data_IF_586617097380
#
_entry.id   IF_586617097380
#
_cell.length_a   1.000
_cell.length_b   1.000
_cell.length_c   1.000
_cell.angle_alpha   90.00
_cell.angle_beta   90.00
_cell.angle_gamma   90.00
#
_symmetry.space_group_name_H-M   'P 1'
#
loop_
_entity.id
_entity.type
_entity.pdbx_description
1 polymer ?
#
# COMPACT_ATOMS: atom_id res chain seq x y z
N UNK A 1 32.95 -7.02 -13.34
CA UNK A 1 32.38 -5.46 -12.73
C UNK A 1 31.62 -5.54 -11.22
N UNK A 2 31.75 -5.35 -10.03
CA UNK A 2 30.85 -5.56 -8.91
C UNK A 2 30.83 -4.68 -7.78
N UNK A 3 29.76 -4.14 -7.62
CA UNK A 3 29.08 -4.03 -6.31
C UNK A 3 29.31 -2.47 -5.82
N UNK A 4 28.98 -1.74 -6.70
CA UNK A 4 28.85 0.02 -6.30
C UNK A 4 28.23 0.61 -5.06
N UNK A 5 27.65 -0.62 -4.22
CA UNK A 5 27.39 -0.30 -2.68
C UNK A 5 25.62 0.15 -3.47
N UNK A 6 24.82 0.16 -4.30
CA UNK A 6 23.61 0.94 -4.60
C UNK A 6 22.99 -0.17 -3.73
N UNK A 7 21.79 0.21 -2.94
CA UNK A 7 20.63 -0.52 -1.99
C UNK A 7 20.19 -1.44 -2.89
N UNK A 8 20.12 -1.54 -4.05
CA UNK A 8 19.49 -2.54 -5.43
C UNK A 8 18.97 -3.65 -5.17
N UNK A 9 20.02 -4.31 -4.18
CA UNK A 9 19.25 -5.54 -3.51
C UNK A 9 18.42 -5.96 -2.12
N UNK A 10 17.89 -4.60 -2.53
CA UNK A 10 16.56 -4.29 -1.25
C UNK A 10 15.40 -3.64 -2.13
N UNK A 11 15.49 -3.61 -3.77
CA UNK A 11 14.46 -3.68 -3.95
C UNK A 11 13.54 -4.47 -4.41
N UNK A 12 12.24 -4.43 -4.22
CA UNK A 12 11.10 -5.01 -3.72
C UNK A 12 9.59 -4.78 -4.92
N UNK A 13 8.70 -6.08 -5.40
CA UNK A 13 7.85 -5.26 -6.04
C UNK A 13 7.18 -6.49 -5.48
N UNK A 14 5.04 -6.44 -5.14
CA UNK A 14 4.27 -7.18 -4.83
C UNK A 14 3.32 -6.48 -5.63
N UNK A 15 1.82 -7.74 -5.64
CA UNK A 15 0.83 -7.38 -6.26
C UNK A 15 0.14 -8.19 -5.52
N UNK A 16 -1.07 -8.07 -4.75
CA UNK A 16 -1.73 -8.09 -3.74
C UNK A 16 -3.07 -8.11 -4.26
N UNK A 17 -4.32 -9.04 -4.13
CA UNK A 17 -5.62 -9.08 -4.55
C UNK A 17 -6.28 -9.10 -3.07
N UNK A 18 -7.42 -8.63 -3.36
CA UNK A 18 -8.29 -8.39 -1.87
C UNK A 18 -9.74 -8.25 -2.40
N UNK A 19 -10.74 -9.39 -2.25
CA UNK A 19 -11.93 -9.33 -2.80
C UNK A 19 -12.76 -8.46 -1.81
N UNK A 20 -13.99 -7.95 -2.72
CA UNK A 20 -14.57 -6.77 -2.08
C UNK A 20 -15.97 -7.63 -1.79
N UNK A 21 -16.47 -8.03 -0.74
CA UNK A 21 -17.82 -8.57 0.03
C UNK A 21 -19.04 -7.19 -0.47
N UNK A 22 -18.40 -6.57 0.00
CA UNK A 22 -19.75 -5.54 0.55
C UNK A 22 -19.53 -4.08 -0.54
N UNK A 23 -19.77 -3.38 -0.51
CA UNK A 23 -19.67 -2.05 -1.55
C UNK A 23 -19.13 -0.89 -0.86
N UNK A 24 -18.04 -0.74 -1.44
CA UNK A 24 -17.70 1.03 -0.42
C UNK A 24 -17.31 1.62 -1.10
N UNK A 25 -16.27 2.46 -0.39
CA UNK A 25 -15.59 3.91 -0.78
C UNK A 25 -14.06 3.19 -0.46
N UNK A 26 -12.97 3.12 -1.58
CA UNK A 26 -11.56 2.79 -0.82
C UNK A 26 -11.16 4.08 -1.25
N UNK A 27 -10.54 4.59 -0.12
CA UNK A 27 -9.87 5.98 0.14
C UNK A 27 -7.98 6.08 0.41
N UNK A 28 -7.60 4.41 0.48
CA UNK A 28 -6.34 4.76 0.70
C UNK A 28 -6.13 3.12 1.79
N UNK A 29 -5.00 2.63 1.77
CA UNK A 29 -4.17 1.15 2.33
C UNK A 29 -3.52 1.76 3.79
N UNK A 30 -4.16 0.41 4.42
CA UNK A 30 -3.49 0.41 5.98
C UNK A 30 -2.79 -0.13 6.09
N UNK A 31 -1.93 0.35 6.86
CA UNK A 31 -0.29 -0.34 6.71
C UNK A 31 0.45 -0.93 8.05
N UNK A 32 0.59 -2.13 8.14
CA UNK A 32 0.68 -2.76 9.21
C UNK A 32 2.09 -3.30 9.09
N UNK A 33 3.20 -4.11 10.03
CA UNK A 33 4.20 -5.40 10.09
C UNK A 33 4.54 -5.91 10.78
N UNK A 34 4.82 -7.29 11.09
CA UNK A 34 4.78 -8.37 11.77
C UNK A 34 6.13 -8.45 11.52
N UNK A 35 7.32 -9.00 12.92
CA UNK A 35 8.85 -9.40 13.31
C UNK A 35 8.47 -10.50 14.05
N UNK A 36 9.37 -11.65 13.80
CA UNK A 36 9.92 -11.86 14.62
C UNK A 36 11.40 -11.59 15.22
N UNK A 37 11.54 -10.96 16.42
CA UNK A 37 12.93 -11.11 17.30
C UNK A 37 13.98 -12.03 17.46
N UNK A 38 13.64 -12.94 18.38
CA UNK A 38 14.27 -14.25 18.59
C UNK A 38 13.95 -15.32 18.44
N UNK A 39 14.13 -16.53 18.29
CA UNK A 39 13.45 -17.98 17.77
C UNK A 39 14.06 -18.43 19.40
N UNK A 40 13.43 -18.43 20.32
CA UNK A 40 14.07 -19.72 21.46
C UNK A 40 13.80 -20.53 21.68
N UNK A 41 13.47 -21.63 22.49
CA UNK A 41 13.10 -23.12 22.67
C UNK A 41 11.85 -23.34 22.95
N UNK A 42 11.71 -22.11 23.80
CA UNK A 42 10.39 -21.94 24.62
C UNK A 42 9.56 -21.33 23.37
N UNK A 43 9.92 -20.94 23.00
CA UNK A 43 8.77 -20.16 21.22
C UNK A 43 9.41 -19.08 21.00
N UNK A 44 9.05 -18.72 19.87
CA UNK A 44 9.10 -16.67 19.18
C UNK A 44 9.04 -15.69 19.81
N UNK A 45 9.95 -15.02 20.16
CA UNK A 45 9.71 -13.81 20.64
C UNK A 45 9.14 -12.93 19.37
N UNK A 46 7.69 -12.29 19.38
CA UNK A 46 7.24 -12.05 18.03
C UNK A 46 6.98 -10.76 18.44
N UNK A 47 6.29 -9.37 17.11
CA UNK A 47 5.89 -7.89 17.67
C UNK A 47 5.54 -7.95 16.35
N UNK A 48 4.01 -7.19 16.76
CA UNK A 48 2.64 -6.83 15.38
C UNK A 48 1.95 -5.95 15.70
N UNK A 49 1.93 -5.05 14.68
CA UNK A 49 1.10 -4.18 14.12
C UNK A 49 -0.19 -4.31 14.16
N UNK A 50 -0.12 -5.86 13.26
CA UNK A 50 -1.31 -5.73 12.89
C UNK A 50 -2.83 -6.38 13.72
N UNK A 51 -3.85 -5.44 13.40
CA UNK A 51 -4.97 -5.46 14.04
C UNK A 51 -5.69 -7.20 14.99
N UNK A 52 -5.27 -8.17 14.23
CA UNK A 52 -5.65 -9.27 14.03
C UNK A 52 -4.87 -10.30 14.88
N UNK A 53 -3.64 -9.81 15.03
CA UNK A 53 -2.49 -10.45 15.67
C UNK A 53 -2.17 -9.98 17.16
N UNK A 54 -2.03 -8.32 17.25
CA UNK A 54 -1.13 -7.80 17.75
C UNK A 54 -1.92 -8.23 19.20
N UNK A 55 -3.16 -8.58 19.43
CA UNK A 55 -3.67 -9.10 21.51
C UNK A 55 -2.67 -10.29 21.58
N UNK A 56 -2.35 -11.21 20.27
CA UNK A 56 -2.01 -12.06 20.97
C UNK A 56 -0.15 -11.99 21.12
N UNK A 57 0.39 -11.03 20.05
CA UNK A 57 1.78 -11.27 19.97
C UNK A 57 2.18 -9.85 21.00
N UNK A 58 1.76 -8.77 20.51
CA UNK A 58 2.45 -7.99 21.28
C UNK A 58 0.92 -6.76 22.12
N UNK A 59 0.11 -7.23 22.81
CA UNK A 59 -0.97 -6.68 23.49
C UNK A 59 -0.38 -5.19 24.37
N UNK A 60 -0.95 -4.29 23.79
CA UNK A 60 -0.70 -2.85 24.57
C UNK A 60 0.39 -2.26 23.84
N UNK A 61 0.83 -2.36 22.79
CA UNK A 61 2.24 -1.82 22.38
C UNK A 61 1.42 -0.53 21.46
N UNK A 62 1.86 0.70 22.03
CA UNK A 62 1.76 1.82 21.32
C UNK A 62 2.76 2.80 20.83
N UNK A 63 4.15 2.36 20.40
CA UNK A 63 5.29 2.84 20.12
C UNK A 63 5.15 3.25 18.80
N UNK A 64 4.01 2.03 17.89
CA UNK A 64 3.92 2.47 16.28
C UNK A 64 2.55 2.37 15.75
N UNK A 65 1.93 3.23 15.33
CA UNK A 65 0.94 3.56 14.89
C UNK A 65 1.04 3.01 13.09
N UNK A 66 -0.13 2.55 12.79
CA UNK A 66 -0.34 1.78 11.40
C UNK A 66 0.06 2.99 10.34
N UNK A 67 0.83 2.54 8.85
CA UNK A 67 1.10 3.81 7.98
C UNK A 67 -0.34 3.56 7.37
N UNK A 68 -0.61 4.81 6.76
CA UNK A 68 -1.90 5.14 5.73
C UNK A 68 -0.88 5.58 4.32
N UNK A 69 -1.36 5.20 3.30
CA UNK A 69 -1.06 5.02 2.00
C UNK A 69 -2.32 5.74 0.79
N UNK A 70 -2.47 6.50 1.37
CA UNK A 70 -3.70 7.25 0.59
C UNK A 70 -3.70 7.57 -1.03
N UNK A 71 -5.02 7.09 -1.36
CA UNK A 71 -5.25 6.77 -2.71
C UNK A 71 -5.88 8.50 -3.76
N UNK A 72 -4.93 9.26 -4.66
CA UNK A 72 -5.25 10.20 -5.47
C UNK A 72 -5.48 10.12 -6.29
N UNK A 73 -7.27 10.12 -6.74
CA UNK A 73 -7.43 9.66 -8.06
C UNK A 73 -7.97 11.15 -8.41
N UNK A 74 -7.08 11.30 -9.57
CA UNK A 74 -7.26 12.95 -10.39
C UNK A 74 -8.68 12.36 -11.32
N UNK A 75 -9.90 12.62 -11.19
CA UNK A 75 -11.11 12.81 -11.82
C UNK A 75 -10.37 12.97 -13.76
N UNK A 76 -10.36 12.25 -14.36
CA UNK A 76 -10.65 12.25 -15.44
C UNK A 76 -11.93 12.57 -15.95
N UNK A 77 -12.97 12.30 -15.34
CA UNK A 77 -14.04 12.47 -15.83
C UNK A 77 -14.52 14.10 -15.22
N UNK A 78 -13.50 15.19 -16.50
CA UNK A 78 -15.53 15.77 -17.04
C UNK A 78 -15.24 16.49 -18.01
N UNK A 79 -16.03 15.31 -18.87
CA UNK A 79 -16.60 15.94 -20.39
C UNK A 79 -17.97 16.57 -19.51
N UNK A 80 -17.88 18.07 -20.03
CA UNK A 80 -19.03 18.30 -19.61
C UNK A 80 -19.12 19.40 -18.09
N UNK A 81 -18.02 20.20 -17.95
CA UNK A 81 -18.02 21.78 -17.10
C UNK A 81 -17.85 22.70 -18.18
N UNK A 82 -18.22 23.77 -17.72
CA UNK A 82 -18.45 25.02 -18.28
C UNK A 82 -17.07 26.10 -18.08
N UNK A 83 -16.89 26.43 -18.76
CA UNK A 83 -15.84 27.18 -19.28
C UNK A 83 -15.17 28.27 -18.09
N UNK A 84 -15.59 27.96 -16.92
CA UNK A 84 -15.93 29.69 -16.16
C UNK A 84 -15.20 29.67 -14.74
N UNK A 85 -14.19 28.49 -14.50
CA UNK A 85 -13.52 28.73 -13.25
C UNK A 85 -11.77 28.52 -13.18
N UNK A 86 -11.15 29.17 -12.91
CA UNK A 86 -9.65 29.61 -12.83
C UNK A 86 -8.93 28.38 -12.28
N UNK A 87 -7.89 28.15 -12.74
CA UNK A 87 -6.79 27.92 -13.06
C UNK A 87 -6.46 27.99 -11.53
N UNK A 88 -6.69 26.43 -10.60
CA UNK A 88 -6.37 25.86 -9.40
C UNK A 88 -6.29 24.32 -8.94
N UNK A 89 -5.53 23.73 -8.85
CA UNK A 89 -5.29 22.55 -8.91
C UNK A 89 -5.24 22.34 -7.86
N UNK A 90 -7.13 22.17 -7.41
CA UNK A 90 -7.09 21.85 -5.75
C UNK A 90 -6.86 19.82 -6.08
N UNK A 91 -6.07 19.67 -4.98
CA UNK A 91 -5.42 18.33 -4.86
C UNK A 91 -6.90 17.45 -4.13
N UNK A 92 -7.96 17.44 -4.71
CA UNK A 92 -8.67 16.53 -4.03
C UNK A 92 -8.72 15.05 -4.55
N UNK A 93 -8.20 14.34 -3.18
CA UNK A 93 -8.36 12.91 -3.11
C UNK A 93 -9.58 12.04 -3.74
N UNK A 94 -9.92 11.80 -4.91
CA UNK A 94 -10.74 11.36 -5.75
C UNK A 94 -10.55 9.68 -5.04
N UNK A 95 -11.81 9.02 -3.62
CA UNK A 95 -11.76 8.05 -3.68
C UNK A 95 -11.78 7.05 -4.62
N UNK A 96 -11.79 5.56 -4.68
CA UNK A 96 -12.38 4.39 -5.57
C UNK A 96 -13.46 4.01 -5.21
N UNK A 97 -14.39 4.34 -5.95
CA UNK A 97 -15.27 2.96 -5.75
C UNK A 97 -15.17 1.67 -6.21
N UNK A 98 -16.03 1.35 -4.80
CA UNK A 98 -15.58 -0.78 -4.74
C UNK A 98 -17.22 -1.55 -4.89
N UNK A 99 -17.43 -1.78 -6.09
CA UNK A 99 -18.51 -3.14 -6.14
C UNK A 99 -18.89 -3.85 -5.25
N UNK A 100 -19.90 -4.45 -4.51
CA UNK A 100 -19.70 -5.83 -3.93
C UNK A 100 -19.31 -6.75 -5.28
N UNK A 101 -18.55 -7.74 -4.77
CA UNK A 101 -17.52 -9.26 -6.12
C UNK A 101 -16.89 -8.41 -7.06
N UNK A 102 -16.57 -7.71 -6.12
CA UNK A 102 -15.17 -7.13 -7.18
C UNK A 102 -14.59 -7.51 -6.20
N UNK A 103 -13.09 -6.99 -7.09
CA UNK A 103 -11.43 -7.37 -6.36
C UNK A 103 -10.40 -5.83 -6.34
N UNK A 104 -10.15 -5.57 -5.70
CA UNK A 104 -9.06 -4.63 -5.45
C UNK A 104 -7.47 -5.36 -5.79
N UNK A 105 -6.75 -4.83 -6.94
CA UNK A 105 -5.57 -5.21 -6.91
C UNK A 105 -4.32 -4.35 -6.31
N UNK A 106 -3.78 -4.18 -5.34
CA UNK A 106 -2.40 -3.60 -4.99
C UNK A 106 -1.37 -3.87 -5.81
N UNK A 107 -0.31 -3.04 -6.35
CA UNK A 107 0.55 -3.07 -6.68
C UNK A 107 1.63 -2.32 -6.27
N UNK A 108 2.64 -2.37 -5.64
CA UNK A 108 3.37 -1.81 -4.48
C UNK A 108 4.99 -2.10 -4.74
N UNK A 109 5.75 -1.36 -4.77
CA UNK A 109 7.33 -0.83 -5.09
C UNK A 109 8.08 -0.67 -4.06
N UNK A 110 8.70 -1.42 -3.60
CA UNK A 110 9.60 -0.48 -2.38
C UNK A 110 11.68 -0.17 -3.54
N UNK A 111 10.91 0.90 -3.80
CA UNK A 111 12.08 1.50 -4.69
C UNK A 111 13.56 1.80 -4.27
N UNK A 112 14.52 1.75 -4.71
CA UNK A 112 16.04 2.79 -4.31
C UNK A 112 16.87 3.07 -4.62
N UNK A 113 17.75 4.49 -4.61
CA UNK A 113 18.47 4.44 -4.65
C UNK A 113 19.93 4.59 -4.21
N UNK A 114 20.88 4.97 -4.69
CA UNK A 114 22.60 4.98 -3.21
C UNK A 114 21.98 6.03 -2.27
N UNK A 115 21.06 7.08 -2.42
CA UNK A 115 20.60 8.09 -1.04
C UNK A 115 19.38 7.70 -0.55
N UNK A 116 18.46 7.23 -1.38
CA UNK A 116 17.05 7.44 -0.89
C UNK A 116 16.36 6.09 -1.30
N UNK A 117 15.20 5.39 -0.11
CA UNK A 117 14.21 4.41 -0.67
C UNK A 117 13.19 4.77 -0.49
N UNK A 118 12.10 4.71 -1.19
CA UNK A 118 10.86 5.06 -1.32
C UNK A 118 9.55 4.55 -1.39
N UNK A 119 8.34 4.57 -1.89
CA UNK A 119 7.60 3.21 -1.91
C UNK A 119 7.10 4.22 -3.09
N UNK A 120 6.20 3.11 -4.13
CA UNK A 120 5.24 3.40 -5.03
C UNK A 120 3.76 2.31 -4.87
N UNK A 121 2.76 2.96 -5.40
CA UNK A 121 1.47 1.81 -5.27
C UNK A 121 0.97 2.40 -6.51
N UNK A 122 0.35 1.72 -6.89
CA UNK A 122 -0.73 1.30 -7.75
C UNK A 122 -2.20 0.61 -7.35
N UNK A 123 -3.31 0.88 -7.49
CA UNK A 123 -4.45 0.35 -7.06
C UNK A 123 -5.63 0.15 -8.39
N UNK A 124 -5.97 -1.24 -8.54
CA UNK A 124 -6.52 -1.15 -9.64
C UNK A 124 -7.86 -2.20 -9.45
N UNK A 125 -9.12 -2.25 -9.65
CA UNK A 125 -10.78 -2.89 -9.20
C UNK A 125 -10.93 -3.39 -10.84
N UNK A 126 -11.27 -5.03 -10.50
CA UNK A 126 -11.90 -5.73 -11.35
C UNK A 126 -13.14 -6.36 -10.96
N UNK A 127 -13.88 -6.63 -11.69
CA UNK A 127 -15.03 -7.15 -11.83
C UNK A 127 -15.03 -9.13 -12.73
N UNK A 128 -15.78 -10.26 -12.36
CA UNK A 128 -15.55 -11.31 -12.97
C UNK A 128 -17.16 -11.48 -13.53
N UNK A 129 -17.27 -10.91 -14.83
CA UNK A 129 -18.12 -11.16 -15.78
C UNK A 129 -18.06 -12.23 -16.27
N UNK A 130 -19.27 -13.12 -16.47
CA UNK A 130 -19.13 -14.07 -17.30
C UNK A 130 -17.75 -14.84 -17.46
N UNK A 131 -17.10 -15.26 -16.76
CA UNK A 131 -15.53 -16.01 -16.57
C UNK A 131 -14.15 -14.71 -16.98
N UNK A 132 -14.58 -13.50 -17.71
CA UNK A 132 -13.90 -13.05 -17.23
C UNK A 132 -13.95 -11.47 -16.96
N UNK A 133 -12.72 -11.54 -16.82
CA UNK A 133 -11.39 -10.27 -15.89
C UNK A 133 -11.92 -8.92 -16.39
N UNK A 134 -12.80 -8.08 -16.01
CA UNK A 134 -13.15 -6.41 -16.28
C UNK A 134 -12.38 -5.79 -15.44
N UNK A 135 -11.72 -4.52 -15.82
CA UNK A 135 -11.05 -3.25 -15.17
C UNK A 135 -12.27 -2.48 -14.65
N UNK A 136 -12.93 -2.17 -13.54
CA UNK A 136 -13.80 -1.26 -13.39
C UNK A 136 -12.75 0.03 -13.33
N UNK A 137 -11.49 0.17 -12.78
CA UNK A 137 -10.98 1.52 -12.06
C UNK A 137 -9.59 1.64 -11.70
N UNK A 138 -8.98 2.48 -11.95
CA UNK A 138 -7.49 2.12 -11.60
C UNK A 138 -6.71 3.70 -11.25
N UNK A 139 -6.43 3.56 -10.02
CA UNK A 139 -5.70 4.86 -9.61
C UNK A 139 -4.30 5.58 -10.58
N UNK A 140 -3.92 6.66 -10.02
CA UNK A 140 -2.40 7.10 -10.39
C UNK A 140 -1.59 6.54 -9.75
N UNK A 141 -0.65 6.08 -10.70
CA UNK A 141 0.62 6.29 -9.65
C UNK A 141 0.80 6.81 -8.95
N UNK A 142 1.03 6.29 -7.07
CA UNK A 142 1.05 7.32 -6.14
C UNK A 142 3.09 6.71 -5.76
N UNK A 143 3.68 7.86 -5.11
CA UNK A 143 4.67 7.63 -4.53
C UNK A 143 5.17 8.80 -3.84
N UNK A 144 6.15 8.00 -2.52
CA UNK A 144 6.30 9.20 -1.45
C UNK A 144 7.60 9.96 -1.94
N UNK A 145 8.45 9.56 -2.61
CA UNK A 145 9.70 10.01 -3.09
C UNK A 145 9.89 11.72 -3.02
N UNK A 146 8.58 12.17 -2.93
CA UNK A 146 8.36 13.74 -2.75
C UNK A 146 7.51 13.95 -1.56
N UNK A 147 7.35 12.90 -0.73
CA UNK A 147 6.10 13.08 0.57
C UNK A 147 6.81 13.25 1.86
N UNK A 148 8.44 13.62 1.81
CA UNK A 148 8.86 13.62 2.96
C UNK A 148 9.06 12.25 3.94
N UNK A 149 8.03 11.22 3.41
CA UNK A 149 8.15 9.59 4.06
C UNK A 149 9.49 8.99 3.52
N UNK A 150 10.68 9.75 3.11
CA UNK A 150 11.98 8.81 3.09
C UNK A 150 12.45 8.07 4.17
N UNK A 151 12.22 6.56 4.17
CA UNK A 151 13.36 5.98 4.69
C UNK A 151 14.57 5.77 4.67
N UNK A 152 15.46 6.51 5.55
CA UNK A 152 16.71 5.90 5.32
C UNK A 152 17.26 4.77 5.17
N UNK A 153 17.92 4.03 4.44
CA UNK A 153 18.62 3.05 3.83
C UNK A 153 19.99 2.51 5.20
N UNK A 154 18.92 2.45 6.59
CA UNK A 154 20.10 1.29 7.25
C UNK A 154 19.60 -0.21 7.03
N UNK A 155 20.38 -1.21 6.73
CA UNK A 155 20.46 -1.74 6.75
C UNK A 155 19.64 -3.13 7.70
N UNK A 156 18.13 -3.36 7.14
CA UNK A 156 17.58 -4.46 8.09
C UNK A 156 16.97 -5.59 6.92
N UNK A 157 17.85 -6.53 7.16
CA UNK A 157 17.84 -7.79 6.98
C UNK A 157 16.65 -8.65 7.52
N UNK A 158 15.94 -9.49 6.75
CA UNK A 158 14.53 -10.27 6.71
C UNK A 158 13.33 -9.59 7.11
N UNK A 159 12.39 -8.90 6.18
CA UNK A 159 11.43 -8.43 6.41
C UNK A 159 10.18 -9.20 5.53
N UNK A 160 9.64 -9.97 6.09
CA UNK A 160 8.62 -10.89 5.10
C UNK A 160 7.22 -9.79 5.32
N UNK A 161 6.99 -9.34 4.73
CA UNK A 161 5.38 -8.79 4.86
C UNK A 161 4.12 -10.11 4.72
N UNK A 162 4.17 -10.40 5.52
CA UNK A 162 2.70 -11.22 6.00
C UNK A 162 1.53 -10.72 6.65
N UNK A 163 0.00 -10.67 5.75
CA UNK A 163 -1.10 -10.57 6.31
C UNK A 163 -1.40 -9.56 6.24
N UNK A 164 -2.31 -9.17 5.45
CA UNK A 164 -3.14 -8.01 5.37
C UNK A 164 -5.07 -8.36 5.52
N UNK A 165 -5.50 -8.20 6.74
CA UNK A 165 -6.78 -8.86 6.49
C UNK A 165 -7.84 -7.72 5.81
N UNK A 166 -8.38 -7.62 4.86
CA UNK A 166 -9.44 -6.63 4.38
C UNK A 166 -10.48 -6.20 5.78
N UNK A 167 -10.89 -5.15 6.12
CA UNK A 167 -11.87 -4.89 6.94
C UNK A 167 -13.56 -5.55 6.39
#
# INVERSE_FOLDING_TARGET
IGGDGANEHNYRDCRITFPIREQGVCHGLGGYFETVLYSGSEGPVELSTNPVTMDAKSKDMISWFPIFFALKVRELFWSFKCCCQTSGANNVQTPMHLPAGSEVEVSMWRQTDDRKVWYEWLVESFMTVNGQRIKLGVSDLHSSKSSGCLMCSRRFSNRRISGWNPC
#
